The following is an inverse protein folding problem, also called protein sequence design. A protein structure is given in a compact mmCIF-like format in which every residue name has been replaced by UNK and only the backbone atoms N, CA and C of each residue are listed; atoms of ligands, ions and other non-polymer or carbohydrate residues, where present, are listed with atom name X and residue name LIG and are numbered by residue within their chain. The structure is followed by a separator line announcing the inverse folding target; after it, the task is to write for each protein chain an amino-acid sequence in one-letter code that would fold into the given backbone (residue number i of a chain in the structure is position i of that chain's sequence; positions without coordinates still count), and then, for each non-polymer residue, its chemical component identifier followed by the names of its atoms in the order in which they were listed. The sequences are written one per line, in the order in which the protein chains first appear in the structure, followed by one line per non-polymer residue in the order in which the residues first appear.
data_IF_050957147133
#
_entry.id   IF_050957147133
#
_cell.length_a   1.000
_cell.length_b   1.000
_cell.length_c   1.000
_cell.angle_alpha   90.00
_cell.angle_beta   90.00
_cell.angle_gamma   90.00
#
_symmetry.space_group_name_H-M   'P 1'
#
loop_
_entity.id
_entity.type
_entity.pdbx_description
1 polymer ?
#
# COMPACT_ATOMS: atom_id res chain seq x y z
N UNK A 1 -18.96 8.22 -20.35
CA UNK A 1 -19.50 8.44 -19.73
C UNK A 1 -19.79 7.77 -18.26
N UNK A 2 -20.80 6.71 -17.88
CA UNK A 2 -20.92 5.80 -16.78
C UNK A 2 -19.95 4.85 -16.72
N UNK A 3 -19.34 4.34 -17.73
CA UNK A 3 -18.31 3.30 -18.21
C UNK A 3 -17.14 3.71 -17.47
N UNK A 4 -16.45 4.97 -17.52
CA UNK A 4 -15.83 5.61 -16.96
C UNK A 4 -15.26 5.99 -15.93
N UNK A 5 -16.39 6.33 -15.19
CA UNK A 5 -16.59 6.24 -13.74
C UNK A 5 -16.39 4.94 -12.91
N UNK A 6 -16.92 4.09 -13.28
CA UNK A 6 -16.78 2.52 -12.88
C UNK A 6 -15.05 2.41 -13.02
N UNK A 7 -14.42 2.28 -14.13
CA UNK A 7 -13.14 2.13 -14.14
C UNK A 7 -12.49 2.69 -13.28
N UNK A 8 -12.70 4.12 -13.33
CA UNK A 8 -11.83 5.32 -12.47
C UNK A 8 -12.00 4.84 -10.89
N UNK A 9 -13.45 4.11 -10.24
CA UNK A 9 -13.70 4.17 -8.98
C UNK A 9 -12.74 2.69 -8.53
N UNK A 10 -12.55 1.92 -9.52
CA UNK A 10 -11.67 0.16 -9.46
C UNK A 10 -10.46 1.11 -9.14
N UNK A 11 -9.80 1.24 -9.98
CA UNK A 11 -8.45 1.83 -9.80
C UNK A 11 -8.26 2.74 -8.78
N UNK A 12 -9.48 3.46 -8.13
CA UNK A 12 -9.33 4.09 -6.74
C UNK A 12 -9.03 3.13 -5.62
N UNK A 13 -9.89 2.12 -5.68
CA UNK A 13 -10.66 0.94 -4.85
C UNK A 13 -8.75 -0.13 -4.86
N UNK A 14 -8.41 -0.37 -6.04
CA UNK A 14 -7.28 -1.21 -6.19
C UNK A 14 -5.94 -0.50 -5.36
N UNK A 15 -5.96 0.80 -5.90
CA UNK A 15 -5.01 1.76 -5.17
C UNK A 15 -4.91 1.61 -3.87
N UNK A 16 -5.93 1.66 -3.11
CA UNK A 16 -6.79 2.20 -1.52
C UNK A 16 -6.20 0.60 -1.19
N UNK A 17 -6.21 -0.88 -1.59
CA UNK A 17 -6.18 -1.90 -1.12
C UNK A 17 -4.30 -2.12 -1.27
N UNK A 18 -3.99 -2.05 -1.67
CA UNK A 18 -2.39 -1.93 -1.58
C UNK A 18 -2.01 -1.56 -0.51
N UNK A 19 -2.31 -0.14 -0.11
CA UNK A 19 -2.13 0.64 1.43
C UNK A 19 -2.28 -0.23 2.20
N UNK A 20 -3.59 -0.65 2.59
CA UNK A 20 -4.09 -1.84 3.57
C UNK A 20 -3.45 -2.40 3.73
N UNK A 21 -2.78 -3.25 2.47
CA UNK A 21 -2.23 -4.34 2.83
C UNK A 21 -0.77 -4.52 3.05
N UNK A 22 -0.19 -2.98 3.02
CA UNK A 22 1.38 -2.65 3.71
C UNK A 22 1.27 -2.12 4.72
N UNK A 23 0.00 -2.32 5.83
CA UNK A 23 -0.25 -1.62 7.12
C UNK A 23 -0.01 -0.16 7.24
N UNK A 24 -0.35 0.81 5.83
CA UNK A 24 -0.39 1.76 5.79
C UNK A 24 -1.42 2.69 6.29
N UNK A 25 -2.84 2.09 6.32
CA UNK A 25 -4.41 2.53 6.59
C UNK A 25 -4.04 4.01 7.42
N UNK A 26 -3.20 3.70 8.21
CA UNK A 26 -3.60 4.73 9.90
C UNK A 26 -2.34 5.71 9.85
N UNK A 27 -1.24 5.92 8.49
CA UNK A 27 -0.29 6.87 8.40
C UNK A 27 -0.81 8.04 7.58
N UNK A 28 0.11 9.36 8.08
CA UNK A 28 -0.09 10.48 7.60
C UNK A 28 0.21 10.56 5.75
N UNK A 29 -1.01 11.03 5.15
CA UNK A 29 -1.28 11.04 4.09
C UNK A 29 0.26 12.19 2.79
N UNK A 30 0.64 12.82 3.33
CA UNK A 30 1.68 13.58 3.24
C UNK A 30 3.00 12.71 3.00
N UNK A 31 3.18 11.40 4.19
CA UNK A 31 4.06 10.75 4.23
C UNK A 31 3.88 9.60 2.87
N UNK A 32 3.06 9.11 3.07
CA UNK A 32 2.31 8.43 1.93
C UNK A 32 3.22 8.99 0.42
N UNK A 33 2.33 9.73 0.37
CA UNK A 33 2.88 10.52 -1.51
C UNK A 33 4.35 10.97 -1.03
N UNK A 34 4.61 11.56 -0.21
CA UNK A 34 5.85 11.87 -0.01
C UNK A 34 6.93 9.77 -0.59
N UNK A 35 6.31 9.07 -0.13
CA UNK A 35 7.20 7.49 -0.38
C UNK A 35 6.71 7.03 -2.20
N UNK A 36 5.95 7.88 -2.41
CA UNK A 36 5.17 7.17 -3.50
C UNK A 36 6.05 7.87 -4.65
N UNK A 37 6.52 9.21 -4.45
CA UNK A 37 7.12 9.72 -5.43
C UNK A 37 8.53 9.29 -5.27
N UNK A 38 8.93 9.25 -4.12
CA UNK A 38 10.51 8.59 -4.30
C UNK A 38 10.14 7.28 -5.32
N UNK A 39 9.22 6.23 -4.83
CA UNK A 39 9.15 5.31 -5.99
C UNK A 39 9.28 5.37 -7.72
N UNK A 40 8.02 6.36 -7.65
CA UNK A 40 8.07 6.92 -9.08
C UNK A 40 9.45 7.15 -10.00
N UNK A 41 10.18 7.79 -8.93
CA UNK A 41 11.45 7.88 -9.77
C UNK A 41 12.56 6.38 -10.32
N UNK A 42 12.29 5.77 -9.13
CA UNK A 42 12.31 4.27 -9.65
C UNK A 42 12.50 3.57 -10.79
N UNK A 43 13.73 3.50 -12.21
CA UNK A 43 13.53 2.95 -13.14
C UNK A 43 13.22 1.44 -13.26
N UNK A 44 12.55 0.63 -14.53
CA UNK A 44 11.93 -0.70 -13.99
C UNK A 44 13.15 -1.92 -13.98
N UNK A 45 14.44 -0.92 -14.97
CA UNK A 45 16.23 -1.10 -14.99
C UNK A 45 16.84 -1.86 -13.72
N UNK A 46 16.68 -0.95 -12.59
CA UNK A 46 17.08 -0.83 -11.36
C UNK A 46 16.45 -2.23 -10.42
N UNK A 47 17.92 -2.51 -9.67
CA UNK A 47 18.05 -3.60 -8.67
C UNK A 47 17.13 -3.42 -7.64
N UNK A 48 16.67 -1.96 -7.31
CA UNK A 48 16.07 -1.69 -6.11
C UNK A 48 14.29 -1.57 -6.67
N UNK A 49 13.85 -1.45 -7.89
CA UNK A 49 12.92 -1.51 -8.26
C UNK A 49 12.45 -3.12 -8.26
N UNK A 50 12.96 -3.88 -8.99
CA UNK A 50 13.18 -5.21 -8.85
C UNK A 50 12.41 -6.11 -7.41
N UNK A 51 13.79 -5.32 -6.78
CA UNK A 51 13.63 -5.87 -4.97
C UNK A 51 12.41 -5.74 -4.40
N UNK A 52 11.63 -4.52 -4.59
CA UNK A 52 10.28 -4.08 -4.60
C UNK A 52 9.29 -4.70 -5.01
N UNK A 53 9.40 -4.82 -6.05
CA UNK A 53 8.74 -6.08 -6.90
C UNK A 53 8.71 -7.61 -6.48
N UNK A 54 9.44 -7.40 -5.80
CA UNK A 54 9.75 -9.40 -5.43
C UNK A 54 9.07 -9.55 -4.31
N UNK A 55 9.30 -8.32 -3.25
CA UNK A 55 8.78 -8.37 -2.15
C UNK A 55 6.93 -8.08 -1.84
N UNK A 56 6.50 -7.46 -2.71
CA UNK A 56 5.20 -7.03 -3.56
C UNK A 56 5.10 -8.23 -3.96
N UNK A 57 5.07 -8.98 -4.77
CA UNK A 57 4.37 -10.54 -5.32
C UNK A 57 4.24 -11.47 -3.98
N UNK A 58 5.47 -11.18 -2.90
CA UNK A 58 5.61 -12.18 -1.94
C UNK A 58 4.64 -12.04 -1.15
N UNK A 59 4.20 -10.08 -0.82
CA UNK A 59 3.59 -10.20 -0.08
C UNK A 59 1.61 -10.15 -0.29
N UNK A 60 1.62 -10.32 -1.58
CA UNK A 60 0.50 -11.00 -2.63
C UNK A 60 -0.29 -12.25 -2.11
N UNK A 61 1.25 -12.94 -2.77
CA UNK A 61 0.88 -14.37 -2.24
C UNK A 61 0.69 -14.84 -1.21
N UNK A 62 0.88 -14.13 -0.04
CA UNK A 62 0.64 -14.59 1.78
C UNK A 62 -0.62 -14.51 1.64
N UNK A 63 -1.18 -15.69 2.68
CA UNK A 63 -2.63 -14.97 2.99
C UNK A 63 -2.60 -13.57 4.04
N UNK A 64 -3.71 -12.79 3.81
CA UNK A 64 -3.63 -11.63 4.79
C UNK A 64 -4.09 -12.39 5.90
N UNK A 65 -3.10 -12.29 6.93
CA UNK A 65 -2.87 -12.55 8.58
C UNK A 65 -3.76 -11.56 8.83
N UNK A 66 -4.86 -11.12 8.82
CA UNK A 66 -5.62 -10.64 10.05
C UNK A 66 -4.75 -9.95 11.21
N UNK A 67 -3.79 -9.24 10.92
CA UNK A 67 -3.48 -8.61 12.30
C UNK A 67 -3.90 -7.42 12.25
N UNK A 68 -5.52 -7.79 13.05
CA UNK A 68 -6.36 -6.63 13.72
C UNK A 68 -5.56 -6.78 15.07
N UNK A 69 -5.63 -5.18 15.45
CA UNK A 69 -5.62 -4.90 16.94
C UNK A 69 -4.78 -5.56 18.18
N UNK A 70 -3.72 -5.05 17.76
CA UNK A 70 -2.75 -4.75 19.01
C UNK A 70 -3.37 -3.06 19.32
N UNK A 71 -4.62 -3.20 20.10
CA UNK A 71 -4.92 -1.98 20.84
C UNK A 71 -3.54 -2.38 22.21
N UNK A 72 -2.42 -1.19 21.94
CA UNK A 72 -1.80 -0.87 22.95
C UNK A 72 -2.76 -0.16 24.10
N UNK A 73 -3.74 -0.74 24.77
CA UNK A 73 -4.43 -0.40 26.13
C UNK A 73 -2.99 -0.33 26.64
N UNK A 74 -2.04 1.09 26.77
CA UNK A 74 -1.10 1.74 28.19
C UNK A 74 -2.19 1.97 29.03
N UNK A 75 -2.69 0.95 29.90
CA UNK A 75 -3.03 1.33 31.01
C UNK A 75 -1.51 1.49 32.27
N UNK A 76 -1.62 3.25 32.09
CA UNK A 76 -0.60 3.86 32.76
C UNK A 76 -0.66 5.55 32.52
N UNK A 77 -0.38 6.23 33.27
CA UNK A 77 -1.05 6.74 34.65
C UNK A 77 -1.61 8.23 34.56
#
# INVERSE_FOLDING_TARGET
MATDRKKVAREKILLGSIVIRAGLSNVDRAFLLGGLLELARLSPATTEYQRLQDLGEIAFRSPVSERGDVTVSDAAQ
#
